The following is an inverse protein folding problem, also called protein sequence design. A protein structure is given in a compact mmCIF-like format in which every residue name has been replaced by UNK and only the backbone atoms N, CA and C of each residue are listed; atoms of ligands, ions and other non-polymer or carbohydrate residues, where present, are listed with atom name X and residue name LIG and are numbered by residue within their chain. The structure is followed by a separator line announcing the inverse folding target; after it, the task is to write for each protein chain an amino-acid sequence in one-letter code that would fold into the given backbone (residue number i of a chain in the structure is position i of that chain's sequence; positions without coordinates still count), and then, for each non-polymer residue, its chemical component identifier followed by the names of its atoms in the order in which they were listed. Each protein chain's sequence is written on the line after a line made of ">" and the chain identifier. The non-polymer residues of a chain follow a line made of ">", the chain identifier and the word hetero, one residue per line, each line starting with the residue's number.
data_IF_355620835648
#
_entry.id   IF_355620835648
#
_cell.length_a   1.000
_cell.length_b   1.000
_cell.length_c   1.000
_cell.angle_alpha   90.00
_cell.angle_beta   90.00
_cell.angle_gamma   90.00
#
_symmetry.space_group_name_H-M   'P 1'
#
loop_
_entity.id
_entity.type
_entity.pdbx_description
1 polymer ?
#
# COMPACT_ATOMS: atom_id res chain seq x y z
N UNK A 1 3.62 -13.01 -11.40
CA UNK A 1 2.58 -12.36 -12.37
C UNK A 1 3.01 -10.84 -13.06
N UNK A 2 3.86 -10.25 -12.79
CA UNK A 2 4.72 -9.43 -13.44
C UNK A 2 5.10 -9.51 -14.36
N UNK A 3 6.15 -10.77 -14.87
CA UNK A 3 6.71 -11.33 -16.19
C UNK A 3 5.50 -11.92 -16.84
N UNK A 4 4.57 -12.40 -16.71
CA UNK A 4 3.32 -13.15 -17.38
C UNK A 4 2.85 -12.10 -17.86
N UNK A 5 2.27 -10.53 -17.67
CA UNK A 5 1.83 -9.76 -17.49
C UNK A 5 2.44 -8.61 -18.95
N UNK A 6 3.82 -8.25 -18.28
CA UNK A 6 4.43 -7.98 -19.31
C UNK A 6 5.01 -8.76 -20.55
N UNK A 7 4.87 -9.98 -20.41
CA UNK A 7 5.38 -10.66 -21.91
C UNK A 7 3.77 -10.73 -22.66
N UNK A 8 2.91 -10.07 -22.31
CA UNK A 8 1.00 -10.34 -22.97
C UNK A 8 1.27 -8.06 -23.73
N UNK A 9 2.43 -7.39 -22.62
CA UNK A 9 2.36 -6.05 -23.30
C UNK A 9 1.48 -5.33 -22.23
N UNK A 10 0.93 -6.11 -21.02
CA UNK A 10 0.43 -4.87 -20.20
C UNK A 10 1.31 -4.33 -18.93
N UNK A 11 1.04 -3.14 -18.88
CA UNK A 11 2.20 -2.59 -17.58
C UNK A 11 1.42 -3.03 -16.07
N UNK A 12 2.40 -2.69 -15.26
CA UNK A 12 1.51 -3.38 -13.56
C UNK A 12 2.32 -2.52 -13.09
N UNK A 13 1.57 -1.68 -12.36
CA UNK A 13 2.03 -0.70 -10.88
C UNK A 13 1.77 -1.29 -9.42
N UNK A 14 3.18 -1.34 -9.03
CA UNK A 14 3.42 -1.77 -7.59
C UNK A 14 2.44 -0.42 -6.66
N UNK A 15 1.52 -0.91 -5.79
CA UNK A 15 1.23 -0.65 -4.55
C UNK A 15 1.68 -1.19 -3.14
N UNK A 16 2.31 -0.22 -1.70
CA UNK A 16 2.86 -0.65 -1.12
C UNK A 16 1.48 -1.25 0.27
N UNK A 17 1.61 -2.29 0.71
CA UNK A 17 1.00 -2.81 1.77
C UNK A 17 0.50 -1.65 2.61
N UNK A 18 -0.44 -1.56 3.24
CA UNK A 18 -1.02 -0.34 4.45
C UNK A 18 -0.09 -0.78 5.53
N UNK A 19 0.32 -0.22 6.90
CA UNK A 19 0.30 -0.26 7.95
C UNK A 19 -1.00 -1.12 8.63
N UNK A 20 -0.25 -1.88 9.88
CA UNK A 20 -1.80 -2.30 10.16
C UNK A 20 -1.70 -2.96 11.99
N UNK A 21 -0.86 -2.29 12.43
CA UNK A 21 -0.54 -2.56 13.89
C UNK A 21 -1.81 -1.91 14.51
N UNK A 22 -2.45 -2.77 15.49
CA UNK A 22 -3.45 -2.32 16.11
C UNK A 22 -4.77 -3.18 16.15
N UNK A 23 -4.57 -3.57 14.66
CA UNK A 23 -5.59 -4.84 14.38
C UNK A 23 -5.57 -6.05 14.70
N UNK A 24 -6.52 -6.66 14.35
CA UNK A 24 -6.67 -8.40 14.92
C UNK A 24 -5.76 -8.66 13.94
N UNK A 25 -5.20 -8.01 13.12
CA UNK A 25 -4.34 -9.17 12.05
C UNK A 25 -2.89 -9.01 12.56
N UNK A 26 -2.69 -8.07 13.49
CA UNK A 26 -1.29 -8.01 14.50
C UNK A 26 -0.70 -8.87 14.85
N UNK A 27 0.77 -8.65 14.42
CA UNK A 27 1.60 -9.51 14.97
C UNK A 27 3.08 -9.08 14.45
N UNK A 28 4.22 -9.60 15.52
CA UNK A 28 5.35 -9.19 14.92
C UNK A 28 5.95 -9.39 13.86
N UNK A 29 5.73 -11.18 13.68
CA UNK A 29 6.57 -11.98 11.84
C UNK A 29 5.70 -10.86 10.75
N UNK A 30 4.24 -10.09 10.95
CA UNK A 30 3.75 -9.76 10.16
C UNK A 30 3.88 -8.60 9.63
N UNK A 31 3.72 -7.89 10.80
CA UNK A 31 4.76 -6.47 10.60
C UNK A 31 5.96 -6.28 9.90
N UNK A 32 6.81 -7.49 10.22
CA UNK A 32 8.04 -7.80 9.43
C UNK A 32 8.27 -7.69 8.51
N UNK A 33 7.71 -9.00 7.96
CA UNK A 33 6.98 -9.45 6.70
C UNK A 33 6.72 -8.74 5.54
N UNK A 34 5.69 -7.55 6.32
CA UNK A 34 4.94 -6.60 5.69
C UNK A 34 6.07 -4.91 5.13
N UNK A 35 6.87 -5.01 6.36
CA UNK A 35 8.63 -4.40 5.65
C UNK A 35 9.04 -4.80 4.61
N UNK A 36 9.16 -5.86 4.93
CA UNK A 36 10.50 -6.81 3.76
C UNK A 36 9.59 -6.36 2.49
N UNK A 37 8.47 -7.03 2.48
CA UNK A 37 7.46 -7.17 1.32
C UNK A 37 7.81 -5.29 0.50
N UNK A 38 7.22 -4.40 1.23
CA UNK A 38 7.17 -3.10 0.74
C UNK A 38 8.41 -2.41 0.18
N UNK A 39 9.63 -2.84 1.14
CA UNK A 39 11.03 -2.45 0.76
C UNK A 39 10.80 -3.00 -0.67
N UNK A 40 10.89 -4.38 -0.77
CA UNK A 40 10.91 -5.27 -2.07
C UNK A 40 10.06 -4.26 -3.45
N UNK A 41 8.96 -3.93 -2.98
CA UNK A 41 7.88 -3.17 -4.14
C UNK A 41 8.54 -1.76 -4.53
N UNK A 42 9.10 -1.33 -3.21
CA UNK A 42 9.75 0.26 -3.68
C UNK A 42 11.43 -0.17 -4.38
N UNK A 43 12.04 -1.23 -4.35
CA UNK A 43 13.60 -0.74 -4.17
C UNK A 43 14.02 -2.13 -6.00
N UNK A 44 12.84 -3.03 -6.05
CA UNK A 44 12.84 -4.50 -6.90
C UNK A 44 12.89 -3.81 -8.37
N UNK A 45 12.60 -2.44 -8.88
CA UNK A 45 12.60 -1.93 -9.80
C UNK A 45 11.85 -2.86 -10.92
N UNK A 46 10.60 -3.93 -10.46
CA UNK A 46 9.81 -4.93 -11.08
C UNK A 46 8.97 -4.14 -12.12
N UNK A 47 7.90 -3.24 -11.25
CA UNK A 47 6.81 -2.51 -11.33
C UNK A 47 7.14 -1.24 -12.62
N UNK A 48 6.43 -0.89 -13.19
CA UNK A 48 6.09 -0.13 -14.33
C UNK A 48 6.40 1.41 -13.86
N UNK A 49 5.50 1.66 -12.78
CA UNK A 49 5.44 2.95 -11.52
C UNK A 49 5.27 1.73 -10.20
N UNK A 50 5.21 3.06 -8.96
CA UNK A 50 5.05 2.58 -7.80
C UNK A 50 3.63 3.43 -7.20
N UNK A 51 2.86 3.12 -6.76
CA UNK A 51 1.87 4.12 -6.00
C UNK A 51 2.17 3.26 -4.39
N UNK A 52 2.92 4.58 -3.71
CA UNK A 52 3.03 3.93 -2.21
C UNK A 52 1.87 4.60 -1.30
N UNK A 53 0.74 3.39 -1.28
CA UNK A 53 -0.17 3.80 -0.16
C UNK A 53 0.76 3.69 1.40
N UNK A 54 1.35 2.90 1.61
CA UNK A 54 1.97 3.00 2.94
C UNK A 54 2.36 4.26 3.19
N UNK A 55 3.47 5.36 2.57
CA UNK A 55 3.28 6.27 2.88
C UNK A 55 2.14 7.23 3.25
N UNK A 56 1.29 7.18 2.19
CA UNK A 56 -0.25 8.39 2.23
C UNK A 56 -0.91 8.02 3.40
N UNK A 57 -1.29 6.55 3.90
CA UNK A 57 -1.83 6.13 4.62
C UNK A 57 -1.36 5.99 6.26
N UNK A 58 -0.31 5.84 6.41
CA UNK A 58 0.29 5.59 7.73
C UNK A 58 0.10 7.05 8.55
N UNK A 59 0.16 6.56 9.62
CA UNK A 59 0.19 7.80 10.59
C UNK A 59 1.44 8.29 10.88
N UNK A 60 1.44 9.80 11.29
CA UNK A 60 2.71 9.98 11.33
C UNK A 60 3.39 9.97 13.01
N UNK A 61 2.82 10.18 13.74
CA UNK A 61 2.98 9.86 15.50
C UNK A 61 3.07 8.14 15.65
N UNK A 62 2.67 7.61 14.55
CA UNK A 62 2.42 6.02 14.98
C UNK A 62 3.02 5.55 13.41
N UNK A 63 3.87 4.95 12.79
CA UNK A 63 4.09 4.58 11.68
C UNK A 63 3.61 3.70 11.01
N UNK A 64 3.34 2.59 12.12
CA UNK A 64 2.66 1.44 12.28
C UNK A 64 1.52 0.96 12.18
N UNK A 65 0.70 2.27 12.13
CA UNK A 65 -0.71 2.26 12.12
C UNK A 65 -1.35 3.24 11.20
N UNK A 66 -2.41 2.32 10.62
CA UNK A 66 -3.24 3.50 9.35
C UNK A 66 -3.62 4.72 10.61
N UNK A 67 -3.84 5.56 9.75
CA UNK A 67 -4.36 7.37 9.73
C UNK A 67 -5.77 7.24 10.47
N UNK A 68 -5.94 7.48 11.88
CA UNK A 68 -7.26 7.27 12.73
C UNK A 68 -8.82 7.55 11.80
N UNK A 69 -8.50 8.66 10.90
CA UNK A 69 -9.80 8.96 10.14
C UNK A 69 -10.36 8.36 9.30
N UNK A 70 -9.37 7.21 8.76
CA UNK A 70 -9.46 6.72 7.02
C UNK A 70 -9.45 5.23 7.25
N UNK A 71 -9.56 4.57 8.62
CA UNK A 71 -10.26 3.45 8.97
C UNK A 71 -11.48 2.81 9.17
N UNK A 72 -12.24 1.80 9.31
CA UNK A 72 -13.63 0.96 10.05
C UNK A 72 -13.33 1.19 11.80
N UNK A 73 -12.32 1.54 12.14
CA UNK A 73 -12.18 1.22 13.24
C UNK A 73 -11.41 0.09 13.92
N UNK A 74 -10.87 -0.80 13.17
CA UNK A 74 -10.35 -2.34 13.21
C UNK A 74 -8.78 -1.91 12.55
N UNK A 75 -8.39 -0.53 12.52
CA UNK A 75 -6.76 -0.25 12.14
C UNK A 75 -6.05 -1.21 10.82
N UNK A 76 -7.07 -2.16 10.07
CA UNK A 76 -6.53 -2.61 8.95
C UNK A 76 -7.18 -2.29 7.83
N UNK A 77 -8.51 -2.29 7.75
CA UNK A 77 -9.13 -1.79 6.17
C UNK A 77 -9.29 -0.14 6.33
N UNK A 78 -9.26 0.31 4.99
CA UNK A 78 -9.62 1.81 5.29
C UNK A 78 -11.09 1.74 4.80
N UNK A 79 -11.51 2.75 5.66
CA UNK A 79 -13.43 3.52 5.29
C UNK A 79 -13.30 4.01 3.92
N UNK A 80 -14.62 4.66 3.90
CA UNK A 80 -15.13 5.54 2.80
C UNK A 80 -13.74 6.52 2.35
N UNK A 81 -13.23 7.40 3.32
CA UNK A 81 -12.86 8.51 3.39
C UNK A 81 -11.23 7.98 3.15
N UNK A 82 -11.21 6.70 3.31
CA UNK A 82 -9.57 6.18 3.24
C UNK A 82 -9.60 5.49 1.56
N UNK A 83 -10.64 4.69 0.93
CA UNK A 83 -10.10 5.01 -0.24
C UNK A 83 -10.41 6.04 -1.00
N UNK A 84 -11.21 7.07 -0.42
CA UNK A 84 -11.39 8.38 -1.48
C UNK A 84 -10.01 9.13 -1.47
N UNK A 85 -9.27 9.01 -0.18
CA UNK A 85 -7.83 9.26 -0.57
C UNK A 85 -7.18 8.62 -1.10
N UNK A 86 -7.43 7.00 -1.17
CA UNK A 86 -6.34 6.26 -2.10
C UNK A 86 -6.25 6.84 -3.46
N UNK A 87 -7.93 6.69 -4.11
CA UNK A 87 -8.33 6.77 -5.33
C UNK A 87 -7.94 8.31 -5.70
N UNK A 88 -8.11 9.76 -5.13
CA UNK A 88 -7.15 10.57 -5.52
C UNK A 88 -6.02 11.13 -5.65
N UNK A 89 -5.00 9.81 -4.83
CA UNK A 89 -3.40 9.51 -5.02
C UNK A 89 -2.82 9.25 -6.11
N UNK A 90 -3.49 8.69 -7.13
CA UNK A 90 -3.31 7.89 -8.04
C UNK A 90 -2.76 9.41 -9.21
N UNK A 91 -2.11 9.21 -9.44
CA UNK A 91 -1.32 9.81 -10.86
C UNK A 91 -2.12 9.14 -12.31
N UNK A 92 -3.08 10.28 -12.77
CA UNK A 92 -3.43 9.45 -13.80
C UNK A 92 -3.27 9.57 -15.22
N UNK A 93 -2.08 10.45 -15.00
CA UNK A 93 -0.66 10.49 -16.37
C UNK A 93 -0.31 8.57 -16.39
N UNK A 94 -0.55 7.86 -15.50
CA UNK A 94 -0.29 6.28 -15.45
C UNK A 94 -1.14 5.07 -16.78
N UNK A 95 -2.74 6.40 -16.95
CA UNK A 95 -2.84 5.42 -17.59
C UNK A 95 -3.11 6.30 -18.90
N UNK A 96 -2.35 7.18 -19.12
CA UNK A 96 -2.04 7.58 -20.73
C UNK A 96 -1.30 6.93 -21.50
#
# INVERSE_FOLDING_TARGET
>A
MIEKAHAKGIKVYGATVLPFAKSFYDTDFRLEARDQINEWIRTSGKFDALIDFDALMRNPDDVATILPDVHTGDFLHPNEAGYDKMGKYIDLQLFK
#
